data_IF_079775430727
#
_entry.id   IF_079775430727
#
_cell.length_a   1.000
_cell.length_b   1.000
_cell.length_c   1.000
_cell.angle_alpha   90.00
_cell.angle_beta   90.00
_cell.angle_gamma   90.00
#
_symmetry.space_group_name_H-M   'P 1'
#
loop_
_entity.id
_entity.type
_entity.pdbx_description
1 polymer ?
#
# COMPACT_ATOMS: atom_id res chain seq x y z
N UNK A 1 4.33 16.02 17.53
CA UNK A 1 3.57 17.25 17.77
C UNK A 1 3.01 16.46 19.54
N UNK A 2 3.06 15.00 19.93
CA UNK A 2 2.70 14.69 21.30
C UNK A 2 3.23 13.57 21.49
N UNK A 3 4.66 12.93 20.45
CA UNK A 3 5.39 12.01 20.69
C UNK A 3 4.80 10.61 21.42
N UNK A 4 3.28 10.57 21.04
CA UNK A 4 2.28 9.22 20.93
C UNK A 4 3.06 8.29 20.21
N UNK A 5 3.46 7.21 20.41
CA UNK A 5 3.67 5.87 19.65
C UNK A 5 3.49 4.51 20.18
N UNK A 6 2.03 4.78 21.13
CA UNK A 6 1.30 3.00 21.03
C UNK A 6 1.15 2.84 20.27
N UNK A 7 1.54 1.26 19.38
CA UNK A 7 1.73 0.47 18.08
C UNK A 7 0.27 -0.54 18.88
N UNK A 8 -1.03 -0.42 18.15
CA UNK A 8 -2.03 -1.73 18.57
C UNK A 8 -1.90 -2.51 17.07
N UNK A 9 -2.10 -4.05 17.56
CA UNK A 9 -2.61 -5.18 16.62
C UNK A 9 -3.92 -5.18 16.09
N UNK A 10 -4.36 -4.57 14.98
CA UNK A 10 -5.49 -4.62 14.30
C UNK A 10 -6.22 -6.04 14.30
N UNK A 11 -7.09 -6.77 13.78
CA UNK A 11 -8.05 -7.87 13.42
C UNK A 11 -7.01 -8.72 12.40
N UNK A 12 -6.47 -7.87 11.78
CA UNK A 12 -5.72 -8.51 10.30
C UNK A 12 -4.39 -8.96 10.95
N UNK A 13 -3.92 -8.75 12.38
CA UNK A 13 -2.80 -8.87 12.50
C UNK A 13 -1.32 -7.79 12.81
N UNK A 14 -1.81 -6.64 11.60
CA UNK A 14 -1.03 -5.97 11.50
C UNK A 14 -0.64 -4.64 12.76
N UNK A 15 0.53 -4.47 13.34
CA UNK A 15 0.85 -3.70 14.27
C UNK A 15 0.73 -2.06 13.21
N UNK A 16 -0.69 -1.40 14.32
CA UNK A 16 -0.66 0.28 13.58
C UNK A 16 -0.73 1.54 14.72
N UNK A 17 -0.23 2.42 14.32
CA UNK A 17 -0.49 3.39 15.26
C UNK A 17 -2.13 3.74 15.71
N UNK A 18 -1.62 3.31 17.18
CA UNK A 18 -3.37 4.25 17.79
C UNK A 18 -3.68 5.42 17.56
N UNK A 19 -4.48 5.27 17.19
CA UNK A 19 -5.68 6.95 17.15
C UNK A 19 -5.79 7.92 17.98
N UNK A 20 -5.63 9.22 17.46
CA UNK A 20 -5.48 10.44 19.04
C UNK A 20 -6.10 9.89 20.13
N UNK A 21 -7.80 9.11 19.96
CA UNK A 21 -8.67 8.53 21.41
C UNK A 21 -7.80 8.21 21.93
N UNK A 22 -6.28 6.98 21.71
CA UNK A 22 -6.05 6.43 22.87
C UNK A 22 -4.93 7.17 23.98
N UNK A 23 -4.46 8.47 23.34
CA UNK A 23 -3.65 9.20 23.99
C UNK A 23 -4.38 9.96 24.60
N UNK A 24 -5.57 10.42 24.69
CA UNK A 24 -6.58 11.38 25.46
C UNK A 24 -7.26 11.10 26.38
N UNK A 25 -7.31 8.86 26.29
CA UNK A 25 -8.32 8.18 27.32
C UNK A 25 -8.34 8.74 28.75
N UNK A 26 -7.15 8.54 28.78
CA UNK A 26 -6.73 9.15 30.76
C UNK A 26 -6.96 10.27 30.86
N UNK A 27 -7.12 11.02 30.04
CA UNK A 27 -7.41 12.38 30.10
C UNK A 27 -9.06 12.97 30.11
N UNK A 28 -10.01 12.44 29.75
CA UNK A 28 -10.99 12.77 29.47
C UNK A 28 -12.27 11.39 30.15
N UNK A 29 -12.79 12.29 30.65
CA UNK A 29 -14.35 11.71 30.84
C UNK A 29 -15.44 11.84 30.61
N UNK A 30 -16.13 11.70 29.39
CA UNK A 30 -17.50 11.98 28.94
C UNK A 30 -18.59 12.49 29.49
N UNK A 31 -19.86 12.82 29.46
CA UNK A 31 -20.89 12.41 30.02
C UNK A 31 -22.05 11.38 29.86
N UNK A 32 -21.64 11.24 29.17
CA UNK A 32 -22.76 9.69 28.44
C UNK A 32 -21.85 8.38 29.28
N UNK A 33 -21.04 8.00 28.99
CA UNK A 33 -20.58 6.73 29.15
C UNK A 33 -19.66 6.26 29.89
N UNK A 34 -18.54 7.99 30.02
CA UNK A 34 -17.23 8.00 30.33
C UNK A 34 -17.41 7.74 32.49
N UNK A 35 -18.52 7.96 32.71
CA UNK A 35 -18.86 7.76 34.19
C UNK A 35 -19.33 6.52 34.80
N UNK A 36 -19.50 5.81 33.59
CA UNK A 36 -20.40 4.27 34.12
C UNK A 36 -19.09 3.32 34.14
N UNK A 37 -17.52 3.75 33.58
CA UNK A 37 -16.60 2.33 33.45
C UNK A 37 -15.13 3.27 32.78
N UNK A 38 -14.10 2.98 33.40
CA UNK A 38 -13.07 3.44 32.82
C UNK A 38 -12.62 3.07 31.58
N UNK A 39 -12.41 3.80 30.63
CA UNK A 39 -12.01 3.44 29.01
C UNK A 39 -13.17 3.84 28.53
N UNK A 40 -14.19 4.39 29.08
CA UNK A 40 -15.44 3.93 27.72
C UNK A 40 -15.83 5.21 26.95
N UNK A 41 -14.55 6.25 27.17
CA UNK A 41 -15.59 7.87 26.86
C UNK A 41 -15.19 8.14 25.24
N UNK A 42 -14.51 7.13 24.47
CA UNK A 42 -14.33 6.81 23.08
C UNK A 42 -15.40 6.09 22.28
N UNK A 43 -15.84 6.40 21.47
CA UNK A 43 -16.34 5.51 20.36
C UNK A 43 -15.40 5.01 19.58
N UNK A 44 -16.25 3.74 18.67
CA UNK A 44 -15.19 3.01 18.22
C UNK A 44 -13.98 2.68 17.73
N UNK A 45 -13.60 2.61 19.27
CA UNK A 45 -11.71 2.17 19.85
C UNK A 45 -11.83 0.13 19.56
N UNK A 46 -12.86 -0.45 19.28
CA UNK A 46 -12.51 -1.71 18.92
C UNK A 46 -11.94 -2.22 17.53
N UNK A 47 -11.58 -1.36 16.97
CA UNK A 47 -10.25 -1.78 15.51
C UNK A 47 -9.38 -2.42 15.71
N UNK A 48 -8.51 -2.28 17.49
CA UNK A 48 -7.69 -3.02 17.73
C UNK A 48 -8.63 -4.07 18.77
N UNK A 49 -7.39 -5.39 18.78
CA UNK A 49 -7.11 -6.47 19.55
C UNK A 49 -6.77 -6.07 21.00
N UNK A 50 -7.34 -6.20 22.03
CA UNK A 50 -6.97 -6.42 23.55
C UNK A 50 -6.34 -4.97 23.86
N UNK A 51 -6.81 -3.61 23.12
CA UNK A 51 -6.26 -2.64 22.98
C UNK A 51 -6.80 -1.90 24.63
N UNK A 52 -7.27 -2.06 25.34
CA UNK A 52 -7.56 -1.92 26.75
C UNK A 52 -6.64 -1.84 27.27
N UNK A 53 -5.95 -3.50 27.85
CA UNK A 53 -4.75 -3.90 28.62
C UNK A 53 -3.26 -3.15 27.97
N UNK A 54 -3.09 -2.99 26.75
CA UNK A 54 -2.17 -2.16 26.16
C UNK A 54 -2.26 -0.89 26.26
N UNK A 55 -3.17 -0.06 25.97
CA UNK A 55 -3.66 1.40 26.68
C UNK A 55 -3.06 1.63 28.08
N UNK A 56 -3.59 0.62 28.68
CA UNK A 56 -3.07 0.81 29.96
C UNK A 56 -1.65 0.55 30.25
N UNK A 57 -1.22 -0.38 29.55
CA UNK A 57 0.52 -0.89 30.25
C UNK A 57 1.21 0.19 30.16
N UNK A 58 0.75 1.12 28.66
CA UNK A 58 1.61 2.06 27.77
C UNK A 58 1.80 2.87 28.89
N UNK A 59 0.31 3.79 29.48
CA UNK A 59 0.16 4.93 29.93
C UNK A 59 0.54 4.49 31.59
N UNK A 60 0.34 3.75 32.15
CA UNK A 60 0.77 3.42 33.96
C UNK A 60 2.50 3.23 33.76
N UNK A 61 3.01 2.97 32.33
CA UNK A 61 4.68 2.85 32.39
C UNK A 61 5.16 1.50 32.90
N UNK A 62 3.89 0.27 32.85
CA UNK A 62 4.26 -0.95 32.84
C UNK A 62 5.21 -1.69 31.44
N UNK A 63 4.63 -1.27 30.56
CA UNK A 63 5.07 -1.39 29.49
C UNK A 63 5.65 -0.07 28.55
N UNK A 64 6.56 0.12 29.25
CA UNK A 64 7.41 1.88 28.17
C UNK A 64 7.03 1.95 27.15
N UNK A 65 7.23 3.16 26.42
CA UNK A 65 7.20 3.04 24.69
C UNK A 65 8.25 2.64 24.22
N UNK A 66 9.40 2.39 24.85
CA UNK A 66 10.40 1.26 24.27
C UNK A 66 10.00 0.20 23.74
N UNK A 67 9.22 -0.15 24.76
CA UNK A 67 8.75 -1.95 24.39
C UNK A 67 7.51 -2.12 23.01
N UNK A 68 6.67 -1.08 22.97
CA UNK A 68 5.86 -1.29 21.93
C UNK A 68 6.69 -1.15 20.76
N UNK A 69 7.66 -0.01 20.36
CA UNK A 69 8.55 0.33 19.46
C UNK A 69 8.89 -0.96 19.04
N UNK A 70 9.61 -1.71 20.40
CA UNK A 70 10.58 -3.10 20.01
C UNK A 70 9.58 -4.22 19.15
N UNK A 71 8.44 -4.50 20.25
CA UNK A 71 7.43 -4.83 20.00
C UNK A 71 6.86 -5.19 18.19
N UNK A 72 6.93 -4.09 18.05
CA UNK A 72 6.38 -3.67 16.60
C UNK A 72 7.53 -3.87 15.30
N UNK A 73 8.69 -3.69 15.85
CA UNK A 73 10.41 -4.02 15.15
C UNK A 73 10.43 -5.77 15.33
N UNK A 74 9.97 -6.48 16.02
CA UNK A 74 9.79 -7.66 15.96
C UNK A 74 8.93 -8.14 15.36
N UNK A 75 7.90 -8.00 15.28
CA UNK A 75 6.73 -8.69 13.95
C UNK A 75 7.26 -7.91 12.46
N UNK A 76 7.65 -7.04 12.47
CA UNK A 76 8.24 -6.59 11.00
C UNK A 76 9.67 -7.94 10.71
N UNK A 77 9.95 -8.36 11.77
CA UNK A 77 11.13 -9.26 11.36
C UNK A 77 11.12 -10.69 11.11
N UNK A 78 9.92 -11.09 11.81
CA UNK A 78 8.74 -12.17 12.24
C UNK A 78 8.20 -12.57 10.48
N UNK A 79 8.01 -11.46 10.06
CA UNK A 79 6.99 -11.26 8.61
C UNK A 79 7.92 -11.61 7.47
N UNK A 80 9.31 -10.97 7.50
CA UNK A 80 10.48 -11.26 6.85
C UNK A 80 11.34 -12.42 6.63
N UNK A 81 11.23 -13.19 7.97
CA UNK A 81 11.49 -14.36 8.05
C UNK A 81 10.46 -15.67 7.75
N UNK A 82 9.41 -15.57 7.68
CA UNK A 82 8.29 -15.74 6.93
C UNK A 82 8.50 -16.14 5.70
N UNK A 83 8.86 -14.89 4.64
CA UNK A 83 8.79 -14.39 3.47
C UNK A 83 9.96 -15.29 3.08
N UNK A 84 11.02 -15.45 3.75
CA UNK A 84 12.60 -15.85 3.09
C UNK A 84 12.92 -17.27 3.39
N UNK A 85 11.41 -18.00 4.49
CA UNK A 85 11.46 -19.32 4.54
C UNK A 85 10.92 -19.70 3.80
N UNK A 86 9.91 -19.13 3.23
CA UNK A 86 8.94 -20.07 1.83
C UNK A 86 9.77 -19.74 0.40
N UNK A 87 10.47 -18.66 0.20
CA UNK A 87 11.42 -18.62 -0.58
C UNK A 87 12.44 -20.03 -0.59
N UNK A 88 13.25 -19.78 0.85
CA UNK A 88 13.87 -20.82 1.04
C UNK A 88 13.54 -22.38 0.65
N UNK A 89 12.37 -22.59 1.10
CA UNK A 89 11.50 -24.48 1.23
C UNK A 89 11.38 -24.10 -0.43
N UNK A 90 10.87 -22.54 -0.99
CA UNK A 90 10.84 -23.56 -2.85
C UNK A 90 11.72 -23.76 -3.51
N UNK A 91 13.12 -23.31 -2.88
CA UNK A 91 14.10 -23.00 -3.49
C UNK A 91 14.89 -24.51 -3.20
N UNK A 92 14.45 -25.20 -1.99
CA UNK A 92 15.04 -26.62 -2.17
C UNK A 92 14.16 -27.49 -2.15
N UNK A 93 12.98 -27.14 -2.78
CA UNK A 93 12.16 -28.00 -3.43
C UNK A 93 12.58 -28.49 -4.90
N UNK A 94 13.19 -26.92 -5.54
CA UNK A 94 13.61 -27.12 -6.82
C UNK A 94 15.00 -27.55 -7.06
N UNK A 95 16.04 -28.09 -6.07
CA UNK A 95 17.12 -28.21 -6.03
C UNK A 95 16.86 -29.28 -5.69
N UNK A 96 16.10 -29.92 -5.06
CA UNK A 96 15.78 -31.69 -4.88
C UNK A 96 15.78 -32.33 -6.17
N UNK A 97 14.94 -31.70 -7.14
CA UNK A 97 14.08 -32.03 -8.21
C UNK A 97 15.30 -32.11 -9.79
N UNK A 98 16.19 -31.11 -9.26
CA UNK A 98 17.02 -31.07 -10.13
C UNK A 98 18.21 -32.02 -9.89
N UNK A 99 17.98 -32.18 -8.65
CA UNK A 99 19.57 -33.42 -8.00
C UNK A 99 18.76 -35.01 -8.50
N UNK A 100 17.21 -34.97 -8.29
CA UNK A 100 16.90 -36.53 -8.87
C UNK A 100 16.84 -36.96 -10.19
N UNK A 101 17.08 -35.66 -11.39
CA UNK A 101 17.21 -35.60 -12.96
C UNK A 101 18.60 -35.95 -12.79
N UNK A 102 19.92 -35.98 -11.79
CA UNK A 102 21.28 -36.06 -11.54
C UNK A 102 21.91 -37.39 -11.56
N UNK A 103 20.94 -38.32 -11.63
CA UNK A 103 21.81 -40.42 -11.43
C UNK A 103 21.99 -40.48 -12.36
N UNK A 104 21.93 -39.80 -13.38
CA UNK A 104 22.36 -40.30 -14.76
C UNK A 104 23.23 -39.56 -16.07
N UNK A 105 23.94 -38.63 -15.24
CA UNK A 105 24.05 -37.56 -16.11
C UNK A 105 25.92 -38.11 -16.57
N UNK A 106 26.22 -38.08 -18.35
CA UNK A 106 26.92 -37.75 -18.20
C UNK A 106 28.27 -37.19 -17.93
N UNK A 107 30.00 -36.82 -17.65
CA UNK A 107 30.84 -36.26 -17.36
C UNK A 107 30.60 -35.03 -17.91
N UNK A 108 30.88 -34.23 -17.11
CA UNK A 108 31.54 -32.16 -17.82
C UNK A 108 31.73 -32.73 -19.19
N UNK A 109 31.14 -31.54 -20.24
CA UNK A 109 31.34 -31.50 -21.30
C UNK A 109 33.22 -31.49 -21.87
N UNK A 110 33.61 -32.39 -21.85
CA UNK A 110 35.05 -32.71 -22.62
C UNK A 110 35.14 -31.04 -23.75
N UNK A 111 35.45 -30.08 -23.43
CA UNK A 111 35.52 -28.95 -25.00
C UNK A 111 36.02 -29.75 -25.78
N UNK A 112 37.12 -30.48 -26.12
CA UNK A 112 38.34 -30.71 -26.76
C UNK A 112 37.33 -32.48 -27.71
N UNK A 113 36.75 -32.96 -26.83
CA UNK A 113 36.14 -34.04 -27.76
C UNK A 113 34.50 -33.93 -28.87
N UNK A 114 34.26 -32.58 -28.25
CA UNK A 114 33.15 -32.28 -28.96
C UNK A 114 33.51 -30.10 -29.74
N UNK A 115 34.50 -30.00 -29.80
CA UNK A 115 34.95 -28.88 -30.05
C UNK A 115 34.63 -28.79 -31.86
N UNK A 116 34.59 -29.70 -32.56
CA UNK A 116 33.98 -29.35 -33.84
C UNK A 116 32.85 -29.42 -33.66
N UNK A 117 31.98 -30.13 -33.23
CA UNK A 117 30.47 -30.14 -33.06
C UNK A 117 30.17 -28.88 -32.72
N UNK A 118 30.44 -28.32 -31.56
CA UNK A 118 30.56 -26.77 -30.88
C UNK A 118 30.61 -25.55 -32.07
N UNK A 119 31.79 -25.52 -32.68
CA UNK A 119 32.25 -24.38 -33.56
C UNK A 119 30.94 -25.32 -34.50
N UNK A 120 30.52 -26.09 -35.20
CA UNK A 120 29.73 -25.93 -36.79
C UNK A 120 28.15 -25.79 -36.06
N UNK A 121 28.15 -26.13 -34.84
CA UNK A 121 26.52 -25.76 -34.32
C UNK A 121 26.39 -24.13 -33.81
N UNK A 122 26.95 -23.76 -33.47
CA UNK A 122 27.53 -22.11 -33.16
C UNK A 122 27.63 -21.16 -34.90
N UNK A 123 28.36 -22.29 -35.68
CA UNK A 123 28.36 -21.29 -37.17
C UNK A 123 27.09 -21.51 -37.44
N UNK A 124 26.25 -22.56 -37.36
CA UNK A 124 25.32 -22.92 -38.13
C UNK A 124 23.90 -22.23 -37.31
N UNK A 125 23.63 -21.97 -36.26
CA UNK A 125 22.75 -20.74 -35.58
C UNK A 125 23.07 -19.90 -35.75
N UNK A 126 24.20 -19.53 -35.73
CA UNK A 126 24.60 -18.04 -36.35
C UNK A 126 24.02 -17.52 -37.62
N UNK A 127 24.29 -18.84 -39.24
CA UNK A 127 23.98 -18.53 -40.31
C UNK A 127 22.32 -18.58 -40.17
N UNK A 128 21.86 -18.98 -39.24
CA UNK A 128 20.29 -19.15 -39.10
C UNK A 128 19.71 -18.02 -39.06
N UNK A 129 19.73 -17.32 -37.28
CA UNK A 129 19.77 -16.40 -37.07
C UNK A 129 20.35 -15.25 -38.50
N UNK A 130 21.15 -15.01 -38.79
CA UNK A 130 21.49 -14.11 -39.70
C UNK A 130 20.54 -13.76 -41.31
N UNK A 131 20.61 -15.26 -41.85
CA UNK A 131 19.53 -15.30 -42.94
C UNK A 131 18.27 -14.92 -42.11
N UNK A 132 17.79 -15.68 -41.24
CA UNK A 132 16.13 -15.33 -40.86
C UNK A 132 16.22 -13.47 -40.75
N UNK A 133 16.81 -13.01 -39.82
CA UNK A 133 16.88 -11.51 -39.72
C UNK A 133 17.12 -10.81 -41.08
N UNK A 134 17.82 -11.16 -41.93
CA UNK A 134 17.67 -10.31 -43.38
C UNK A 134 15.75 -10.75 -44.19
N UNK A 135 15.75 -12.09 -44.06
CA UNK A 135 14.51 -12.95 -44.20
C UNK A 135 13.09 -11.59 -43.90
N UNK A 136 12.85 -11.41 -42.48
CA UNK A 136 11.96 -11.12 -41.66
C UNK A 136 12.01 -9.74 -41.90
N UNK A 137 13.29 -8.94 -42.30
CA UNK A 137 13.78 -7.76 -42.28
C UNK A 137 13.35 -7.45 -44.06
N UNK A 138 13.41 -8.00 -45.19
CA UNK A 138 12.26 -8.26 -46.23
C UNK A 138 11.62 -8.02 -46.71
N UNK A 139 10.58 -8.95 -45.68
CA UNK A 139 9.26 -9.32 -45.37
C UNK A 139 8.50 -7.92 -44.84
N UNK A 140 9.13 -7.48 -43.85
CA UNK A 140 8.81 -6.69 -42.91
C UNK A 140 8.65 -5.24 -44.08
N UNK A 141 9.64 -4.97 -44.78
CA UNK A 141 9.90 -3.85 -45.94
C UNK A 141 8.79 -3.92 -46.83
N UNK A 142 8.75 -5.31 -47.48
CA UNK A 142 7.90 -5.23 -48.36
C UNK A 142 6.11 -5.38 -47.70
N UNK A 143 6.07 -5.78 -46.81
CA UNK A 143 4.53 -5.50 -46.08
C UNK A 143 4.37 -4.11 -45.97
N UNK A 144 5.12 -3.46 -45.78
CA UNK A 144 4.75 -1.89 -45.51
C UNK A 144 4.29 -1.49 -46.54
N UNK A 145 5.02 -1.58 -47.60
CA UNK A 145 4.95 -1.08 -48.89
C UNK A 145 4.22 -1.96 -49.81
N UNK A 146 3.72 -3.13 -49.44
CA UNK A 146 2.04 -3.37 -49.85
C UNK A 146 1.26 -2.54 -49.36
N UNK A 147 1.16 -2.58 -47.68
CA UNK A 147 0.57 -1.43 -46.97
C UNK A 147 -0.41 -0.32 -47.50
N UNK A 148 1.22 0.74 -47.86
CA UNK A 148 1.20 2.08 -48.22
C UNK A 148 0.11 1.66 -49.58
N UNK A 149 0.74 1.11 -50.76
CA UNK A 149 0.66 0.45 -51.88
C UNK A 149 -1.49 0.25 -51.81
N UNK A 150 -1.83 -0.51 -50.63
CA UNK A 150 -3.23 -0.69 -50.65
C UNK A 150 -4.00 0.22 -50.04
N UNK A 151 -3.13 1.07 -49.56
CA UNK A 151 -4.16 2.74 -48.94
C UNK A 151 -4.18 3.54 -50.29
N UNK A 152 -3.12 3.41 -51.06
CA UNK A 152 -3.08 4.67 -52.46
C UNK A 152 -4.33 3.99 -53.17
N UNK A 153 -4.05 2.44 -53.34
CA UNK A 153 -4.94 1.48 -54.36
C UNK A 153 -6.61 2.16 -53.85
N UNK A 154 -6.79 2.08 -52.60
CA UNK A 154 -8.18 2.81 -52.23
C UNK A 154 -8.43 3.87 -52.35
N UNK A 155 -7.30 5.02 -52.10
CA UNK A 155 -7.85 6.39 -52.40
C UNK A 155 -7.68 6.60 -53.60
N UNK A 156 -7.09 6.26 -54.73
CA UNK A 156 -7.31 6.55 -55.76
C UNK A 156 -8.72 5.88 -57.21
N UNK A 157 -8.96 4.46 -56.34
CA UNK A 157 -9.91 4.09 -56.31
C UNK A 157 -11.44 4.66 -56.42
N UNK A 158 -11.41 5.34 -54.54
CA UNK A 158 -12.21 6.45 -54.30
C UNK A 158 -12.39 7.84 -55.09
N UNK A 159 -11.17 8.30 -56.03
CA UNK A 159 -10.70 9.39 -56.15
C UNK A 159 -11.86 9.33 -57.94
N UNK A 160 -11.59 7.90 -58.48
CA UNK A 160 -11.78 7.20 -59.93
C UNK A 160 -13.15 7.83 -59.71
N UNK A 161 -14.01 6.96 -58.74
CA UNK A 161 -15.42 6.94 -58.54
C UNK A 161 -15.87 8.25 -58.51
N UNK A 162 -15.82 9.01 -57.48
CA UNK A 162 -15.93 10.25 -57.79
C UNK A 162 -16.24 11.00 -58.91
N UNK A 163 -14.71 11.10 -60.00
CA UNK A 163 -14.64 11.87 -60.68
C UNK A 163 -15.64 10.55 -62.16
N UNK A 164 -15.96 9.85 -61.92
CA UNK A 164 -17.04 9.00 -62.60
C UNK A 164 -18.28 9.45 -62.20
N UNK A 165 -18.56 9.77 -61.03
CA UNK A 165 -20.24 10.71 -61.00
C UNK A 165 -19.80 11.67 -61.38
N UNK A 166 -18.53 12.87 -61.52
CA UNK A 166 -19.06 13.71 -61.31
C UNK A 166 -19.19 14.39 -62.93
N UNK A 167 -18.69 13.53 -63.55
CA UNK A 167 -18.75 13.60 -65.17
C UNK A 167 -20.09 13.41 -64.85
N UNK A 168 -20.44 12.08 -64.90
CA UNK A 168 -22.07 12.07 -64.95
C UNK A 168 -22.84 13.04 -64.76
N UNK A 169 -22.59 13.93 -63.26
CA UNK A 169 -23.64 14.27 -63.29
C UNK A 169 -23.55 16.18 -63.47
N UNK A 170 -22.10 16.19 -63.97
CA UNK A 170 -22.57 17.36 -65.30
C UNK A 170 -22.33 17.57 -66.54
N UNK A 171 -22.98 16.30 -66.82
CA UNK A 171 -23.63 15.42 -68.29
C UNK A 171 -25.24 15.77 -68.31
N UNK A 172 -25.75 15.37 -67.09
CA UNK A 172 -27.02 15.04 -67.05
C UNK A 172 -27.78 16.88 -66.18
N UNK A 173 -27.21 18.13 -65.99
CA UNK A 173 -27.66 18.75 -65.59
C UNK A 173 -27.07 19.93 -66.69
N UNK A 174 -28.17 20.87 -66.95
CA UNK A 174 -28.68 22.20 -67.59
C UNK A 174 -28.04 23.27 -67.07
N UNK A 175 -27.79 23.32 -65.49
CA UNK A 175 -27.64 24.02 -65.08
C UNK A 175 -26.09 24.37 -65.04
N UNK A 176 -25.73 26.34 -65.49
CA UNK A 176 -24.44 26.64 -65.58
C UNK A 176 -24.45 28.22 -64.39
N UNK A 177 -23.83 28.44 -63.65
CA UNK A 177 -22.65 28.13 -63.12
C UNK A 177 -23.21 27.03 -62.31
N UNK A 178 -22.47 25.92 -62.10
CA UNK A 178 -22.41 25.00 -60.75
C UNK A 178 -21.62 24.81 -59.93
N UNK A 179 -22.49 25.02 -58.72
CA UNK A 179 -21.74 25.31 -57.24
C UNK A 179 -21.34 23.74 -56.65
N UNK A 180 -19.44 24.15 -56.13
CA UNK A 180 -18.87 22.74 -55.75
C UNK A 180 -19.42 22.46 -54.55
N UNK A 181 -20.12 21.22 -53.99
CA UNK A 181 -20.88 21.02 -53.05
C UNK A 181 -19.47 20.65 -51.70
N UNK A 182 -18.19 20.79 -51.86
CA UNK A 182 -17.45 20.51 -51.52
C UNK A 182 -16.55 21.94 -50.82
N UNK A 183 -16.37 23.00 -51.92
CA UNK A 183 -15.13 23.99 -51.81
C UNK A 183 -16.07 24.78 -52.13
N UNK A 184 -17.42 25.46 -52.33
CA UNK A 184 -18.45 26.42 -52.42
C UNK A 184 -17.83 27.41 -53.63
N UNK A 185 -16.90 26.99 -54.14
CA UNK A 185 -16.74 27.55 -55.88
C UNK A 185 -17.69 27.26 -57.13
N UNK A 186 -18.06 28.62 -57.74
CA UNK A 186 -18.82 28.06 -58.85
C UNK A 186 -17.76 28.33 -60.18
N UNK A 187 -18.04 26.69 -60.52
CA UNK A 187 -17.53 25.89 -61.64
C UNK A 187 -18.76 26.31 -62.85
N UNK A 188 -17.65 26.40 -64.14
CA UNK A 188 -18.83 27.04 -65.00
C UNK A 188 -18.87 25.06 -66.15
N UNK A 189 -20.07 24.70 -66.54
CA UNK A 189 -20.66 23.53 -66.76
C UNK A 189 -20.24 23.47 -68.53
N UNK A 190 -18.73 24.31 -68.71
CA UNK A 190 -18.75 23.81 -70.28
C UNK A 190 -17.95 22.62 -70.87
N UNK A 191 -17.97 22.59 -72.44
CA UNK A 191 -17.72 20.99 -73.08
C UNK A 191 -16.01 20.99 -72.56
N UNK A 192 -15.03 22.33 -72.82
CA UNK A 192 -13.88 22.46 -72.22
C UNK A 192 -13.88 21.57 -70.39
N UNK A 193 -14.24 22.06 -69.31
CA UNK A 193 -14.40 21.33 -67.89
C UNK A 193 -14.77 19.91 -68.10
N UNK A 194 -16.02 19.34 -68.66
CA UNK A 194 -16.05 18.21 -68.95
C UNK A 194 -15.10 17.34 -69.61
N UNK A 195 -14.38 17.94 -70.50
CA UNK A 195 -13.54 16.99 -71.44
C UNK A 195 -12.13 16.97 -69.97
N UNK A 196 -11.85 18.06 -69.59
CA UNK A 196 -11.09 18.04 -68.41
C UNK A 196 -11.05 16.73 -67.37
N UNK A 197 -12.63 16.75 -66.58
CA UNK A 197 -13.04 15.15 -66.16
C UNK A 197 -12.62 14.40 -66.85
N UNK A 198 -12.53 14.25 -67.63
CA UNK A 198 -12.46 12.88 -68.93
C UNK A 198 -11.03 12.42 -68.74
N UNK A 199 -10.13 13.74 -69.16
CA UNK A 199 -8.58 13.36 -68.87
C UNK A 199 -8.63 13.04 -67.38
N UNK A 200 -8.74 14.00 -66.34
CA UNK A 200 -8.77 13.33 -64.75
C UNK A 200 -9.10 11.90 -64.96
N UNK A 201 -9.97 11.33 -65.22
CA UNK A 201 -10.37 10.28 -65.01
C UNK A 201 -9.30 8.90 -65.51
N UNK A 202 -8.75 9.30 -66.75
CA UNK A 202 -8.27 8.31 -67.87
C UNK A 202 -6.62 8.43 -67.01
N UNK A 203 -6.04 9.48 -66.56
CA UNK A 203 -4.99 9.79 -65.90
C UNK A 203 -5.31 8.56 -64.65
N UNK A 204 -6.15 9.05 -63.95
CA UNK A 204 -6.30 8.40 -62.41
C UNK A 204 -6.40 6.46 -63.33
N UNK A 205 -6.68 6.17 -63.76
CA UNK A 205 -7.55 4.62 -64.13
C UNK A 205 -6.26 4.58 -64.84
N UNK A 206 -5.02 5.53 -65.11
CA UNK A 206 -3.55 4.56 -65.42
C UNK A 206 -2.86 4.71 -64.17
N UNK A 207 -3.23 5.27 -63.47
CA UNK A 207 -2.41 5.62 -61.62
C UNK A 207 -2.86 4.35 -61.24
N UNK A 208 -4.38 3.95 -60.90
CA UNK A 208 -4.42 2.72 -60.66
C UNK A 208 -4.45 1.28 -61.24
N UNK A 209 -3.83 1.13 -62.41
CA UNK A 209 -2.74 0.37 -63.38
C UNK A 209 -2.21 0.35 -62.78
N UNK A 210 -1.00 1.20 -62.33
CA UNK A 210 0.43 1.04 -62.06
C UNK A 210 0.74 0.37 -60.34
N UNK A 211 -0.63 1.09 -59.79
CA UNK A 211 -0.62 0.78 -58.07
C UNK A 211 -0.67 -0.65 -57.90
N UNK A 212 -1.98 -1.31 -58.81
CA UNK A 212 -2.46 -2.78 -58.67
C UNK A 212 -1.01 -3.63 -59.26
N UNK A 213 -0.15 -3.16 -60.61
CA UNK A 213 0.82 -3.92 -60.90
C UNK A 213 2.18 -4.03 -59.89
N UNK A 214 2.30 -3.13 -59.22
CA UNK A 214 3.56 -2.66 -58.18
C UNK A 214 2.76 -3.52 -56.96
N UNK A 215 1.77 -3.61 -56.77
CA UNK A 215 1.05 -4.43 -55.53
C UNK A 215 1.51 -5.60 -56.18
N UNK A 216 1.11 -6.50 -56.83
CA UNK A 216 1.29 -7.55 -57.72
C UNK A 216 2.71 -7.65 -57.11
N UNK A 217 3.41 -7.23 -58.08
CA UNK A 217 4.73 -7.26 -57.92
C UNK A 217 5.74 -7.50 -56.31
N UNK A 218 5.22 -6.82 -55.19
CA UNK A 218 5.45 -6.81 -53.70
C UNK A 218 5.29 -7.94 -53.54
N UNK A 219 3.83 -8.51 -53.81
CA UNK A 219 2.89 -9.25 -53.34
C UNK A 219 3.39 -11.12 -53.42
N UNK A 220 4.32 -10.83 -55.28
CA UNK A 220 5.08 -12.09 -55.21
C UNK A 220 6.32 -11.80 -55.02
N UNK A 221 7.54 -11.36 -54.28
CA UNK A 221 8.53 -10.90 -53.34
C UNK A 221 7.55 -11.87 -52.19
N UNK A 222 6.86 -11.01 -50.90
CA UNK A 222 6.11 -11.49 -50.03
C UNK A 222 6.21 -13.13 -50.00
N UNK A 223 5.72 -13.55 -51.24
CA UNK A 223 5.51 -15.32 -51.20
C UNK A 223 6.56 -16.01 -51.17
N UNK A 224 7.38 -15.00 -52.00
CA UNK A 224 9.10 -15.55 -52.56
C UNK A 224 9.91 -16.00 -50.90
N UNK A 225 9.99 -14.82 -50.28
CA UNK A 225 10.36 -14.83 -48.85
C UNK A 225 9.75 -15.45 -47.58
N UNK A 226 8.27 -15.93 -47.81
CA UNK A 226 7.27 -16.53 -46.73
C UNK A 226 7.98 -18.34 -47.49
N UNK A 227 8.38 -18.83 -48.84
CA UNK A 227 8.68 -19.53 -48.80
C UNK A 227 9.98 -20.23 -48.75
N UNK A 228 10.98 -19.24 -48.36
CA UNK A 228 12.45 -19.43 -47.95
C UNK A 228 12.09 -19.00 -46.65
N UNK A 229 11.54 -18.95 -45.74
CA UNK A 229 11.07 -19.08 -44.60
C UNK A 229 10.93 -20.61 -44.18
N UNK A 230 10.15 -20.95 -45.04
CA UNK A 230 9.26 -22.34 -45.18
C UNK A 230 10.21 -23.78 -45.17
N UNK A 231 11.62 -22.96 -46.09
CA UNK A 231 12.83 -23.90 -46.26
C UNK A 231 13.74 -24.12 -45.58
N UNK A 232 13.73 -23.07 -44.78
CA UNK A 232 14.48 -23.40 -43.34
C UNK A 232 14.09 -24.22 -42.54
N UNK A 233 13.21 -25.28 -42.46
CA UNK A 233 12.85 -26.27 -41.93
C UNK A 233 14.22 -27.57 -42.31
N UNK A 234 14.79 -27.44 -43.48
CA UNK A 234 15.60 -28.41 -43.81
C UNK A 234 17.13 -27.85 -42.87
N UNK A 235 17.12 -27.17 -42.24
CA UNK A 235 18.61 -26.50 -41.74
C UNK A 235 18.59 -26.95 -40.33
N UNK A 236 17.23 -27.06 -39.76
CA UNK A 236 16.49 -27.48 -38.49
C UNK A 236 17.11 -28.71 -38.42
N UNK A 237 16.78 -29.77 -39.23
CA UNK A 237 16.97 -31.52 -39.57
C UNK A 237 18.64 -31.19 -39.30
N UNK A 238 19.42 -30.32 -39.74
CA UNK A 238 21.36 -30.60 -39.82
C UNK A 238 21.66 -30.21 -38.27
N UNK A 239 20.84 -29.06 -37.86
CA UNK A 239 21.02 -28.83 -35.82
C UNK A 239 20.43 -30.27 -34.96
N UNK A 240 19.88 -31.13 -35.46
CA UNK A 240 19.08 -32.83 -35.06
C UNK A 240 20.09 -33.37 -35.70
N UNK A 241 20.49 -33.38 -36.84
CA UNK A 241 21.68 -34.16 -37.11
C UNK A 241 23.16 -34.11 -36.09
N UNK A 242 23.57 -32.76 -35.95
CA UNK A 242 24.58 -32.36 -34.87
C UNK A 242 24.31 -32.66 -33.11
N UNK A 243 23.16 -32.41 -33.03
CA UNK A 243 22.73 -33.33 -31.56
C UNK A 243 22.38 -34.39 -30.99
N UNK A 244 22.34 -35.64 -32.37
CA UNK A 244 22.22 -36.72 -32.68
C UNK A 244 23.63 -37.42 -32.74
N UNK A 245 24.87 -36.45 -33.04
CA UNK A 245 26.37 -36.90 -33.18
C UNK A 245 26.60 -37.40 -31.99
N UNK A 246 27.09 -38.69 -31.81
CA UNK A 246 27.90 -39.51 -30.59
C UNK A 246 29.02 -39.98 -30.19
N UNK A 247 29.58 -39.43 -29.63
CA UNK A 247 31.18 -40.12 -28.86
C UNK A 247 31.37 -40.77 -28.02
N UNK A 248 31.68 -42.01 -27.92
CA UNK A 248 31.36 -43.09 -27.31
C UNK A 248 30.26 -43.40 -27.07
N UNK A 249 29.42 -43.08 -25.52
CA UNK A 249 27.99 -43.64 -24.65
C UNK A 249 27.19 -42.28 -25.10
N UNK A 250 27.51 -41.20 -25.47
CA UNK A 250 26.81 -40.25 -25.15
C UNK A 250 26.60 -39.44 -25.98
N UNK A 251 25.07 -38.79 -26.62
CA UNK A 251 24.87 -37.88 -27.49
C UNK A 251 25.51 -36.42 -27.06
N UNK A 252 25.66 -35.35 -28.00
CA UNK A 252 26.24 -34.19 -28.16
C UNK A 252 24.79 -33.85 -27.10
N UNK A 253 23.23 -33.68 -27.31
CA UNK A 253 22.50 -33.31 -26.94
C UNK A 253 22.09 -33.70 -25.31
N UNK A 254 22.90 -34.98 -24.97
CA UNK A 254 22.89 -35.48 -23.53
C UNK A 254 24.03 -34.96 -22.57
N UNK A 255 25.12 -34.15 -23.21
CA UNK A 255 25.63 -33.38 -22.77
C UNK A 255 25.49 -32.20 -22.91
N UNK A 256 25.21 -31.16 -23.44
CA UNK A 256 24.39 -30.11 -23.39
C UNK A 256 23.49 -30.02 -21.89
N UNK A 257 22.56 -31.01 -22.31
CA UNK A 257 21.30 -31.01 -21.12
C UNK A 257 22.17 -31.06 -19.86
N UNK A 258 23.01 -31.85 -19.73
CA UNK A 258 23.98 -32.37 -18.33
C UNK A 258 24.54 -30.62 -17.97
N UNK A 259 25.36 -29.87 -18.90
CA UNK A 259 25.73 -28.69 -18.64
C UNK A 259 24.81 -27.83 -18.17
N UNK A 260 23.77 -27.75 -18.59
CA UNK A 260 22.70 -27.10 -18.38
C UNK A 260 21.88 -27.06 -16.62
N UNK A 261 21.74 -28.38 -16.31
CA UNK A 261 21.65 -28.89 -15.15
C UNK A 261 22.58 -28.74 -14.37
N UNK A 262 24.00 -28.98 -14.59
CA UNK A 262 25.23 -28.34 -13.75
C UNK A 262 24.86 -26.86 -13.50
N UNK A 263 24.86 -26.04 -14.76
CA UNK A 263 24.72 -24.39 -14.05
C UNK A 263 23.22 -24.49 -13.65
N UNK A 264 22.50 -24.61 -13.01
CA UNK A 264 21.38 -24.66 -13.02
C UNK A 264 21.09 -24.95 -11.76
N UNK A 265 21.90 -25.97 -11.11
CA UNK A 265 22.40 -26.90 -9.79
C UNK A 265 22.90 -25.60 -8.92
N UNK A 266 24.25 -25.60 -9.71
CA UNK A 266 25.18 -24.73 -9.07
C UNK A 266 24.64 -22.81 -8.84
N UNK A 267 23.61 -22.19 -9.55
CA UNK A 267 22.87 -21.26 -9.51
C UNK A 267 21.89 -21.02 -7.96
N UNK A 268 20.92 -22.61 -8.21
CA UNK A 268 20.33 -22.68 -7.28
C UNK A 268 20.74 -22.62 -5.75
N UNK A 269 22.23 -23.53 -5.82
CA UNK A 269 22.99 -24.13 -4.11
C UNK A 269 23.39 -22.45 -3.88
N UNK A 270 23.87 -21.60 -4.99
CA UNK A 270 24.13 -20.15 -4.83
C UNK A 270 23.13 -19.52 -3.72
N UNK A 271 22.19 -19.55 -4.05
CA UNK A 271 20.82 -18.65 -4.11
C UNK A 271 20.44 -19.67 -2.58
N UNK A 272 19.94 -20.43 -2.76
CA UNK A 272 19.97 -21.13 -1.55
C UNK A 272 21.22 -20.87 0.45
N UNK A 273 22.11 -20.70 -0.69
CA UNK A 273 23.17 -20.03 0.35
C UNK A 273 22.92 -18.27 0.74
N UNK A 274 22.62 -18.14 -0.04
CA UNK A 274 21.90 -16.46 0.59
C UNK A 274 20.93 -15.99 0.76
N UNK A 275 19.86 -16.88 0.83
CA UNK A 275 18.60 -17.20 1.20
C UNK A 275 18.90 -17.67 3.04
N UNK A 276 19.56 -19.12 3.40
CA UNK A 276 20.06 -19.14 4.38
C UNK A 276 21.01 -18.00 5.51
N UNK A 277 21.97 -17.69 4.74
CA UNK A 277 22.77 -16.32 4.94
C UNK A 277 21.89 -15.02 5.60
N UNK A 278 21.13 -14.72 4.97
CA UNK A 278 19.77 -14.12 5.64
C UNK A 278 18.94 -14.22 6.61
N UNK A 279 18.40 -15.74 6.43
CA UNK A 279 17.63 -15.94 7.91
C UNK A 279 18.58 -16.15 8.83
N UNK A 280 19.64 -16.28 8.70
CA UNK A 280 20.69 -16.47 9.85
C UNK A 280 20.75 -14.70 10.62
N UNK A 281 20.87 -13.70 9.85
CA UNK A 281 21.21 -12.57 10.09
C UNK A 281 19.25 -12.21 10.66
N UNK A 282 18.56 -12.31 9.76
CA UNK A 282 17.30 -11.49 10.52
C UNK A 282 16.91 -12.70 11.58
N UNK A 283 17.18 -13.99 11.80
CA UNK A 283 17.24 -14.49 13.00
C UNK A 283 18.09 -14.24 14.24
N UNK A 284 19.20 -13.86 14.07
CA UNK A 284 20.08 -13.11 15.14
C UNK A 284 19.32 -11.81 15.38
N UNK A 285 19.21 -10.63 14.85
CA UNK A 285 18.40 -9.73 14.78
C UNK A 285 16.75 -9.80 15.79
N UNK A 286 15.89 -11.30 15.28
CA UNK A 286 14.94 -11.28 16.16
C UNK A 286 15.64 -11.70 17.75
N UNK A 287 16.54 -12.48 17.45
CA UNK A 287 16.27 -12.72 19.33
C UNK A 287 17.05 -11.88 19.60
N UNK A 288 17.80 -10.56 19.67
CA UNK A 288 18.10 -9.50 20.30
C UNK A 288 17.37 -8.60 20.28
N UNK A 289 16.06 -8.68 19.38
CA UNK A 289 15.18 -7.74 19.61
C UNK A 289 14.23 -8.34 20.49
N UNK A 290 14.17 -9.93 21.07
CA UNK A 290 13.39 -10.59 22.19
C UNK A 290 14.63 -10.22 23.69
N UNK A 291 15.82 -10.23 23.74
CA UNK A 291 16.37 -10.44 24.85
C UNK A 291 16.00 -8.60 25.10
N UNK A 292 16.03 -7.58 24.40
CA UNK A 292 15.81 -6.47 24.27
C UNK A 292 14.13 -6.12 25.08
N UNK A 293 13.40 -6.90 24.68
CA UNK A 293 12.11 -7.09 24.97
C UNK A 293 11.82 -7.72 26.71
N UNK A 294 12.50 -8.67 26.82
CA UNK A 294 12.74 -9.55 28.21
C UNK A 294 13.48 -8.31 29.30
N UNK A 295 14.38 -7.87 28.98
CA UNK A 295 14.72 -6.58 30.05
C UNK A 295 13.92 -5.42 30.00
N UNK A 296 12.97 -4.92 29.10
CA UNK A 296 11.98 -4.00 29.77
C UNK A 296 10.68 -4.84 30.31
N UNK A 297 10.59 -5.76 30.43
CA UNK A 297 9.58 -6.27 31.23
C UNK A 297 10.50 -6.70 32.49
N UNK A 298 10.55 -5.43 33.31
CA UNK A 298 11.21 -5.90 34.67
C UNK A 298 9.79 -6.16 35.88
N UNK A 299 9.85 -7.51 36.01
CA UNK A 299 8.83 -8.20 37.18
C UNK A 299 8.63 -6.93 38.35
N UNK A 300 9.75 -6.93 38.99
CA UNK A 300 10.19 -5.63 40.09
C UNK A 300 9.48 -4.12 40.01
N UNK A 301 9.37 -3.57 38.51
CA UNK A 301 8.81 -2.37 38.45
C UNK A 301 7.46 -2.27 38.01
N UNK A 302 6.90 -4.04 37.60
CA UNK A 302 5.37 -3.78 37.60
C UNK A 302 4.73 -4.44 38.78
N UNK A 303 5.84 -5.01 39.54
CA UNK A 303 5.08 -4.58 41.52
C UNK A 303 4.83 -3.85 41.78
N UNK A 304 5.70 -2.38 41.33
CA UNK A 304 5.74 -1.20 42.36
C UNK A 304 4.83 -0.51 41.49
N UNK A 305 5.39 -0.26 40.60
CA UNK A 305 3.47 0.50 39.34
C UNK A 305 2.65 -0.10 40.32
N UNK A 306 1.90 -1.40 40.62
CA UNK A 306 0.89 -1.83 40.70
C UNK A 306 0.55 -1.81 42.19
N UNK A 307 1.70 -1.88 43.16
CA UNK A 307 1.19 -1.04 44.69
C UNK A 307 1.28 0.37 44.57
N UNK A 308 1.95 0.99 44.01
CA UNK A 308 1.86 2.75 43.98
C UNK A 308 0.32 2.63 43.46
N UNK A 309 0.18 2.55 42.50
CA UNK A 309 -1.60 2.43 42.10
C UNK A 309 -1.85 2.31 43.02
N UNK A 310 -2.31 1.05 43.74
CA UNK A 310 -3.24 0.85 44.96
C UNK A 310 -3.19 1.22 45.88
N UNK A 311 -2.46 1.85 46.08
CA UNK A 311 -2.30 3.19 47.19
C UNK A 311 -3.00 4.07 46.65
N UNK A 312 -2.65 4.76 45.98
CA UNK A 312 -3.64 5.98 45.42
C UNK A 312 -4.96 5.96 44.98
N UNK A 313 -5.09 4.23 44.29
CA UNK A 313 -6.96 3.66 44.60
C UNK A 313 -7.54 3.90 46.04
N UNK A 314 -6.79 3.37 46.91
CA UNK A 314 -7.31 2.84 47.96
C UNK A 314 -7.69 4.83 48.76
N UNK A 315 -6.53 5.41 48.80
CA UNK A 315 -6.84 6.86 49.38
C UNK A 315 -8.09 7.62 48.37
N UNK A 316 -7.96 7.61 47.22
CA UNK A 316 -9.07 8.45 46.88
C UNK A 316 -10.30 7.24 46.86
N UNK A 317 -10.70 6.40 46.97
CA UNK A 317 -11.62 5.55 47.45
C UNK A 317 -12.24 6.14 48.78
N UNK A 318 -11.28 6.05 49.60
CA UNK A 318 -11.90 7.21 50.70
C UNK A 318 -12.04 8.53 50.84
N UNK A 319 -11.48 8.76 50.28
CA UNK A 319 -11.85 10.59 49.91
C UNK A 319 -12.80 11.16 49.19
N UNK A 320 -13.64 9.78 48.13
CA UNK A 320 -14.64 10.25 47.58
C UNK A 320 -15.94 8.81 48.66
N UNK A 321 -15.34 8.83 49.45
CA UNK A 321 -16.81 7.96 50.26
C UNK A 321 -17.22 6.64 49.63
N UNK A 322 -16.57 5.70 49.15
CA UNK A 322 -16.69 4.81 48.34
C UNK A 322 -16.83 3.64 48.95
N UNK A 323 -17.21 2.46 49.36
CA UNK A 323 -17.80 1.54 50.22
C UNK A 323 -17.51 0.41 49.90
N UNK A 324 -18.25 0.20 48.57
CA UNK A 324 -18.72 -1.21 48.14
C UNK A 324 -17.83 -1.81 47.18
N UNK A 325 -16.50 -1.18 46.25
CA UNK A 325 -16.13 -1.84 45.78
C UNK A 325 -14.70 -2.89 46.55
N UNK A 326 -14.58 -3.83 46.01
CA UNK A 326 -13.94 -4.90 46.23
C UNK A 326 -12.41 -4.88 46.71
N UNK A 327 -12.30 -5.32 47.53
CA UNK A 327 -10.64 -4.95 48.26
C UNK A 327 -9.22 -5.50 46.77
N UNK A 328 -10.19 -6.78 46.44
CA UNK A 328 -9.02 -7.27 45.46
C UNK A 328 -9.13 -6.52 44.18
N UNK A 329 -10.24 -6.46 43.68
CA UNK A 329 -10.55 -5.38 42.05
C UNK A 329 -10.69 -3.91 42.75
N UNK A 330 -10.23 -3.38 43.58
CA UNK A 330 -9.54 -2.12 43.93
C UNK A 330 -7.74 -2.09 43.75
N UNK A 331 -7.18 -2.88 43.58
CA UNK A 331 -5.78 -3.13 43.53
C UNK A 331 -5.20 -3.48 42.20
N UNK A 332 -6.48 -3.55 40.85
CA UNK A 332 -6.36 -3.71 39.69
C UNK A 332 -6.55 -2.47 38.86
N UNK A 333 -5.35 -2.44 38.67
CA UNK A 333 -4.77 -1.19 37.48
C UNK A 333 -5.46 -1.42 35.86
N UNK A 334 -5.94 -2.15 35.22
CA UNK A 334 -6.86 -2.91 34.73
C UNK A 334 -8.54 -3.15 35.04
N UNK A 335 -9.04 -2.21 35.94
CA UNK A 335 -9.98 -2.08 36.53
C UNK A 335 -11.39 -2.72 35.31
N UNK A 336 -12.18 -3.65 35.84
CA UNK A 336 -13.30 -3.39 34.86
C UNK A 336 -14.81 -3.18 36.16
N UNK A 337 -15.49 -2.73 35.83
CA UNK A 337 -16.22 -2.12 37.29
C UNK A 337 -17.17 -3.23 36.66
N UNK A 338 -17.86 -3.90 37.65
CA UNK A 338 -19.37 -4.53 38.06
C UNK A 338 -20.42 -4.08 38.56
N UNK A 339 -20.38 -2.92 39.47
CA UNK A 339 -21.04 -2.47 40.12
C UNK A 339 -21.85 -1.68 39.90
N UNK A 340 -23.43 -1.76 40.66
CA UNK A 340 -24.62 -0.80 39.68
C UNK A 340 -24.61 0.18 41.10
N UNK A 341 -25.36 1.25 40.67
CA UNK A 341 -25.66 2.51 41.74
C UNK A 341 -24.53 3.73 41.90
N UNK A 342 -25.03 4.74 42.65
CA UNK A 342 -24.42 6.08 42.99
C UNK A 342 -22.85 5.89 43.70
N UNK A 343 -22.11 5.03 43.91
CA UNK A 343 -21.46 4.51 44.07
C UNK A 343 -20.02 4.78 42.99
N UNK A 344 -20.56 4.51 41.71
CA UNK A 344 -20.29 4.16 40.62
C UNK A 344 -19.36 5.30 39.63
N UNK A 345 -19.85 6.64 39.95
CA UNK A 345 -18.99 8.05 38.90
C UNK A 345 -17.98 7.94 39.74
N UNK A 346 -18.02 8.01 41.40
CA UNK A 346 -17.03 8.12 42.00
C UNK A 346 -15.90 7.13 41.96
N UNK A 347 -15.90 5.94 41.94
CA UNK A 347 -15.44 4.41 41.77
C UNK A 347 -14.40 5.17 40.68
N UNK A 348 -15.03 5.60 39.49
CA UNK A 348 -14.54 5.78 38.14
C UNK A 348 -13.55 7.05 38.54
N UNK A 349 -14.20 8.05 38.94
CA UNK A 349 -13.39 9.28 39.18
C UNK A 349 -12.07 8.93 40.26
N UNK A 350 -12.28 8.02 41.41
CA UNK A 350 -10.85 7.78 42.02
C UNK A 350 -9.98 7.07 41.06
N UNK A 351 -10.13 5.95 40.50
CA UNK A 351 -9.70 5.18 39.46
C UNK A 351 -8.94 6.23 38.51
N UNK A 352 -9.39 7.61 37.76
CA UNK A 352 -8.66 8.28 36.98
C UNK A 352 -7.56 9.56 37.52
N UNK A 353 -7.71 9.44 38.90
CA UNK A 353 -7.19 10.00 39.79
C UNK A 353 -6.24 9.38 40.10
N UNK A 354 -5.91 8.12 40.44
CA UNK A 354 -4.97 7.17 40.96
C UNK A 354 -4.20 6.34 39.91
N UNK A 355 -4.83 6.04 38.09
CA UNK A 355 -4.38 6.38 37.46
C UNK A 355 -2.92 7.77 37.01
N UNK A 356 -3.76 8.59 36.89
CA UNK A 356 -3.25 10.01 36.43
C UNK A 356 -1.75 10.27 37.30
N UNK A 357 -1.86 9.78 38.66
CA UNK A 357 -1.05 9.81 39.28
C UNK A 357 0.23 8.77 39.03
N UNK A 358 -0.63 7.68 38.96
CA UNK A 358 0.49 6.52 38.39
C UNK A 358 1.53 6.81 37.28
N UNK A 359 0.49 7.40 36.00
CA UNK A 359 1.21 8.37 34.80
C UNK A 359 2.19 8.97 35.03
N UNK A 360 1.86 10.34 35.96
CA UNK A 360 2.93 10.78 36.28
C UNK A 360 3.96 10.65 37.18
N UNK A 361 4.40 9.41 37.87
CA UNK A 361 4.76 8.78 38.30
C UNK A 361 5.90 7.65 37.65
N UNK A 362 5.66 6.76 36.68
CA UNK A 362 5.91 5.70 36.34
C UNK A 362 6.14 5.64 34.69
N UNK A 363 4.84 6.44 33.94
CA UNK A 363 4.29 7.36 32.50
C UNK A 363 5.63 7.36 31.85
N UNK A 364 5.77 7.15 30.60
CA UNK A 364 6.81 7.82 29.60
C UNK A 364 5.81 8.43 28.55
N UNK A 365 5.00 9.51 29.09
CA UNK A 365 3.52 10.14 27.98
C UNK A 365 3.26 11.13 28.09
N UNK A 366 3.20 11.91 27.24
CA UNK A 366 2.95 13.76 27.04
C UNK A 366 1.47 14.22 28.08
N UNK A 367 1.43 14.96 28.95
CA UNK A 367 0.80 14.93 29.87
C UNK A 367 -0.31 16.01 28.89
N UNK A 368 -1.71 15.46 28.65
CA UNK A 368 -2.60 15.91 28.21
C UNK A 368 -3.33 17.14 29.39
N UNK A 369 -4.21 18.38 28.25
CA UNK A 369 -5.29 18.95 29.22
C UNK A 369 -6.68 17.44 29.92
N UNK A 370 -6.59 17.58 31.08
CA UNK A 370 -7.73 17.54 31.84
C UNK A 370 -8.89 17.47 31.77
N UNK A 371 -9.85 16.86 30.84
CA UNK A 371 -11.09 17.24 31.01
C UNK A 371 -12.56 16.24 31.23
N UNK A 372 -13.23 16.86 32.18
CA UNK A 372 -13.98 15.88 32.87
C UNK A 372 -15.28 16.73 32.74
N UNK A 373 -16.24 16.22 32.09
CA UNK A 373 -18.11 16.58 31.29
C UNK A 373 -18.60 16.25 32.67
N UNK A 374 -19.23 16.88 33.14
CA UNK A 374 -20.36 16.98 33.86
C UNK A 374 -20.31 16.02 35.15
N UNK A 375 -19.40 16.28 35.85
CA UNK A 375 -18.71 14.84 37.23
C UNK A 375 -20.04 14.39 38.06
N UNK A 376 -20.86 15.41 38.36
CA UNK A 376 -22.48 15.26 38.69
C UNK A 376 -23.13 14.21 38.15
N UNK A 377 -23.08 12.77 38.32
CA UNK A 377 -23.60 11.76 37.90
C UNK A 377 -24.74 11.25 38.83
N UNK A 378 -25.58 10.47 38.31
CA UNK A 378 -26.75 9.61 39.25
C UNK A 378 -26.85 9.96 40.26
N UNK A 379 -27.66 11.15 39.93
CA UNK A 379 -28.20 12.00 41.14
C UNK A 379 -27.50 12.04 42.74
N UNK A 380 -26.30 12.42 43.02
CA UNK A 380 -25.40 12.84 44.35
C UNK A 380 -26.42 13.39 45.09
N UNK A 381 -26.07 12.97 46.22
CA UNK A 381 -26.24 13.82 47.28
C UNK A 381 -25.44 15.17 47.88
N UNK A 382 -25.74 16.24 48.19
CA UNK A 382 -25.09 17.18 48.15
C UNK A 382 -23.63 17.04 48.95
N UNK A 383 -23.14 16.27 49.50
CA UNK A 383 -22.32 16.00 50.47
C UNK A 383 -20.92 14.89 49.36
N UNK A 384 -21.48 14.59 48.72
CA UNK A 384 -21.13 13.79 47.78
C UNK A 384 -21.03 14.52 46.38
N UNK A 385 -21.91 14.94 46.07
CA UNK A 385 -21.24 15.69 45.28
C UNK A 385 -20.14 16.92 45.48
N UNK A 386 -20.14 17.07 46.31
CA UNK A 386 -19.50 18.16 47.02
C UNK A 386 -18.11 17.57 46.84
N UNK A 387 -17.94 16.69 47.62
CA UNK A 387 -16.57 15.67 47.69
C UNK A 387 -15.73 15.28 46.33
N UNK A 388 -16.90 15.28 45.12
CA UNK A 388 -16.22 15.12 44.00
C UNK A 388 -15.68 16.33 43.29
N UNK A 389 -16.44 17.27 43.06
CA UNK A 389 -15.82 18.49 43.04
C UNK A 389 -14.61 18.83 43.65
N UNK A 390 -14.27 18.97 44.98
CA UNK A 390 -13.26 19.43 45.53
C UNK A 390 -12.13 18.03 45.67
N UNK A 391 -12.37 16.84 45.43
CA UNK A 391 -11.45 15.58 45.24
C UNK A 391 -11.15 16.29 43.73
N UNK A 392 -11.23 16.34 42.41
CA UNK A 392 -10.85 16.97 40.83
C UNK A 392 -10.21 18.28 41.49
N UNK A 393 -10.69 19.21 41.73
CA UNK A 393 -10.18 20.57 42.41
C UNK A 393 -8.40 20.52 43.10
N UNK A 394 -8.63 19.08 43.83
CA UNK A 394 -6.89 19.75 44.72
C UNK A 394 -6.12 18.83 44.02
N UNK A 395 -6.93 17.32 43.34
CA UNK A 395 -5.85 16.53 43.03
C UNK A 395 -5.73 16.97 41.33
N UNK A 396 -5.58 18.12 41.01
CA UNK A 396 -4.91 18.83 39.52
C UNK A 396 -3.80 18.91 40.00
N UNK A 397 -2.31 17.94 38.93
CA UNK A 397 -1.62 17.95 39.11
C UNK A 397 -0.78 19.53 38.64
N UNK A 398 0.24 19.80 39.36
CA UNK A 398 0.71 20.52 38.96
C UNK A 398 1.76 21.38 38.03
N UNK A 399 0.96 22.11 37.10
CA UNK A 399 1.49 22.81 35.42
C UNK A 399 0.52 22.17 34.68
N UNK A 400 -0.46 21.45 35.23
CA UNK A 400 -1.79 20.62 34.11
C UNK A 400 -2.66 21.71 33.81
N UNK A 401 -3.09 21.41 32.67
CA UNK A 401 -4.90 22.08 32.80
C UNK A 401 -5.66 21.31 33.37
N UNK A 402 -6.73 22.01 33.93
CA UNK A 402 -8.32 21.65 34.16
C UNK A 402 -9.25 22.05 33.54
N UNK A 403 -10.15 21.11 32.63
CA UNK A 403 -11.39 21.57 32.23
C UNK A 403 -12.21 21.03 32.35
N UNK A 404 -13.49 21.35 33.65
CA UNK A 404 -14.32 20.78 34.13
C UNK A 404 -15.65 21.57 33.59
N UNK A 405 -16.50 20.85 32.72
CA UNK A 405 -18.02 21.58 32.30
C UNK A 405 -18.97 20.50 34.18
N UNK A 406 -19.55 21.81 34.51
CA UNK A 406 -20.42 21.31 35.42
C UNK A 406 -21.45 22.86 35.57
N UNK A 407 -22.48 21.78 35.98
CA UNK A 407 -23.48 22.77 36.25
C UNK A 407 -23.44 23.50 37.18
N UNK A 408 -23.30 23.09 38.39
CA UNK A 408 -22.90 23.57 39.63
C UNK A 408 -21.50 23.55 40.11
N UNK A 409 -20.61 24.31 40.96
CA UNK A 409 -19.28 23.47 41.58
C UNK A 409 -19.61 23.23 42.61
N UNK A 410 -20.78 23.42 43.35
CA UNK A 410 -21.39 22.62 44.82
C UNK A 410 -21.05 23.81 45.84
N UNK A 411 -20.37 24.84 45.39
CA UNK A 411 -19.64 26.21 46.08
C UNK A 411 -18.82 25.77 46.33
N UNK A 412 -17.92 25.22 45.19
CA UNK A 412 -16.14 25.13 45.84
C UNK A 412 -15.34 26.22 45.30
N UNK A 413 -14.47 26.74 45.60
CA UNK A 413 -13.62 27.58 45.71
C UNK A 413 -12.70 27.17 45.02
N UNK A 414 -12.50 28.04 43.53
CA UNK A 414 -11.57 27.88 42.46
C UNK A 414 -10.59 28.84 41.89
N UNK A 415 -9.19 28.90 41.71
CA UNK A 415 -8.66 29.48 41.38
C UNK A 415 -9.00 30.09 39.70
N UNK A 416 -9.08 29.00 39.00
CA UNK A 416 -9.83 29.16 37.50
C UNK A 416 -10.35 29.95 37.14
N UNK A 417 -10.17 30.27 35.75
CA UNK A 417 -11.46 31.11 35.35
C UNK A 417 -12.64 30.00 34.92
N UNK A 418 -14.05 30.77 35.16
CA UNK A 418 -14.68 30.65 35.11
C UNK A 418 -15.98 30.90 33.75
N UNK A 419 -16.12 30.15 32.76
CA UNK A 419 -16.71 30.32 31.26
C UNK A 419 -18.13 29.74 31.64
N UNK A 420 -19.18 31.00 31.58
CA UNK A 420 -20.26 30.96 31.89
C UNK A 420 -21.70 30.61 30.31
N UNK A 421 -21.78 29.65 30.20
CA UNK A 421 -22.67 29.76 28.65
C UNK A 421 -24.19 29.84 28.93
N UNK A 422 -24.45 31.62 28.68
CA UNK A 422 -25.57 32.03 28.39
C UNK A 422 -26.49 31.78 27.23
N UNK A 423 -25.97 31.45 25.99
CA UNK A 423 -27.19 31.31 24.83
C UNK A 423 -26.92 29.32 24.93
N UNK A 424 -28.21 29.33 24.42
CA UNK A 424 -28.93 27.82 24.59
C UNK A 424 -28.60 27.29 22.95
N UNK A 425 -27.42 26.32 23.24
CA UNK A 425 -26.83 25.26 22.13
C UNK A 425 -25.64 26.31 20.92
N UNK A 426 -24.89 27.31 22.05
CA UNK A 426 -24.03 27.96 21.38
C UNK A 426 -23.04 28.14 22.63
N UNK A 427 -21.50 27.68 22.08
CA UNK A 427 -20.53 27.33 22.95
C UNK A 427 -19.44 28.89 22.55
N UNK A 428 -19.90 29.28 21.07
CA UNK A 428 -18.95 30.58 20.29
C UNK A 428 -19.79 31.98 20.89
N UNK A 429 -19.16 32.89 21.11
CA UNK A 429 -19.84 34.31 21.16
C UNK A 429 -19.59 34.86 19.76
N UNK A 430 -20.60 35.46 19.16
CA UNK A 430 -20.19 36.34 17.72
C UNK A 430 -19.20 37.65 18.28
N UNK A 431 -19.56 38.11 19.28
CA UNK A 431 -18.88 39.40 19.53
C UNK A 431 -17.11 38.93 19.72
N UNK A 432 -16.88 38.01 20.09
CA UNK A 432 -15.36 37.66 20.15
C UNK A 432 -14.73 37.15 18.40
N UNK A 433 -15.79 36.56 17.97
CA UNK A 433 -15.14 36.26 16.22
C UNK A 433 -14.20 36.96 15.78
N UNK A 434 -13.98 38.00 15.49
CA UNK A 434 -12.77 39.30 14.79
C UNK A 434 -11.33 39.07 15.83
N UNK A 435 -11.44 39.18 17.05
CA UNK A 435 -10.60 38.61 17.70
C UNK A 435 -9.92 37.72 17.94
N UNK A 436 -10.44 36.29 18.41
CA UNK A 436 -10.32 35.22 18.04
C UNK A 436 -9.67 34.21 16.84
N UNK A 437 -10.62 35.01 15.45
CA UNK A 437 -10.28 35.09 14.37
C UNK A 437 -8.51 35.83 13.82
N UNK A 438 -8.12 36.32 14.74
CA UNK A 438 -7.00 37.25 14.25
C UNK A 438 -5.95 36.15 15.06
N UNK A 439 -6.33 35.99 16.30
CA UNK A 439 -5.29 34.43 16.61
C UNK A 439 -5.26 33.72 16.23
N UNK A 440 -6.45 32.49 15.19
CA UNK A 440 -6.59 31.58 14.75
C UNK A 440 -5.66 31.61 12.91
N UNK A 441 -5.89 32.97 12.55
CA UNK A 441 -5.90 32.83 10.87
C UNK A 441 -4.49 32.49 10.79
N UNK A 442 -3.28 32.74 11.31
CA UNK A 442 -1.91 32.54 11.08
C UNK A 442 -1.81 31.05 10.99
N UNK A 443 -2.55 30.46 12.33
CA UNK A 443 -2.07 29.04 12.55
C UNK A 443 -3.20 28.24 11.22
N UNK A 444 -4.04 28.84 10.92
CA UNK A 444 -4.83 27.98 9.60
C UNK A 444 -4.04 28.29 8.48
N UNK A 445 -3.38 29.37 8.47
CA UNK A 445 -2.66 30.05 7.07
C UNK A 445 -1.73 28.80 6.94
N UNK A 446 -0.83 28.74 7.67
CA UNK A 446 0.11 27.29 7.64
C UNK A 446 -0.23 26.00 7.89
N UNK A 447 -1.40 25.60 8.14
CA UNK A 447 -2.17 24.19 7.81
C UNK A 447 -2.46 24.06 6.28
N UNK A 448 -2.85 25.32 5.83
CA UNK A 448 -3.18 25.62 4.26
C UNK A 448 -2.09 25.19 3.41
N UNK A 449 -0.78 25.19 3.93
CA UNK A 449 -0.04 25.22 2.99
C UNK A 449 0.51 24.23 2.89
N UNK A 450 0.93 23.47 1.72
CA UNK A 450 1.30 22.13 1.36
C UNK A 450 2.76 22.35 1.83
N UNK A 451 3.11 20.88 2.75
CA UNK A 451 4.03 20.91 3.45
C UNK A 451 5.36 20.55 2.28
N UNK A 452 6.28 21.20 1.70
CA UNK A 452 7.50 21.33 0.91
C UNK A 452 8.27 20.19 1.45
#
# INVERSE_FOLDING_TARGET
MLDFELRLTNHQGRSLLATPAFNFMPFYIDQDEGWQQPWSSFDKVGQFKAWKKDTVDYHSGVKPRSYYLLAGKKLLIENEIRKFKDERDALERAFKRVKQSQEHIPPPINRFAFQQEISRLVDEVSALQAQRTEITSKLSVTESKKSILQRQLKVAQAALKELDKDYAYATDIDDDPVQCPTCGTDHHNSFVNRFALVDDQQQCRHFVQMLQSELSTEDGKSQSYLRELEAHNFRVARIEGILQSRKGRWRFQDMIEAEGQRRAFELISTELTAANEKLGVLQGQLDAVKAELKNLLDPGRSKDINAFFAGRMAQFLADLNVLTLPAAESKEIKLTLHNTGSEQPRTVLAYYLAFGDTMREYGSTAECPIVYDTPHQQDQDAENARRIVDCILKSQPDGSQLILAAVSLQGAKHSGKEIKFTVKRQVLQSDKYEEVGKTFAPLLDQMARPSG
#
